data_IF_302834515578
#
_entry.id   IF_302834515578
#
_cell.length_a   1.000
_cell.length_b   1.000
_cell.length_c   1.000
_cell.angle_alpha   90.00
_cell.angle_beta   90.00
_cell.angle_gamma   90.00
#
_symmetry.space_group_name_H-M   'P 1'
#
loop_
_entity.id
_entity.type
_entity.pdbx_description
1 polymer ?
#
# COMPACT_ATOMS: atom_id res chain seq x y z
N UNK A 1 -13.64 65.05 -9.34
CA UNK A 1 -14.29 63.42 -9.14
C UNK A 1 -12.59 62.94 -8.89
N UNK A 2 -12.73 62.16 -7.72
CA UNK A 2 -11.75 61.10 -6.98
C UNK A 2 -11.81 59.93 -7.28
N UNK A 3 -10.73 59.53 -8.24
CA UNK A 3 -10.79 58.00 -8.55
C UNK A 3 -9.76 57.64 -7.44
N UNK A 4 -11.34 56.55 -6.86
CA UNK A 4 -10.33 55.53 -6.18
C UNK A 4 -9.64 54.40 -6.67
N UNK A 5 -8.49 54.26 -6.57
CA UNK A 5 -7.60 52.94 -6.76
C UNK A 5 -8.21 52.05 -5.63
N UNK A 6 -8.52 50.46 -6.44
CA UNK A 6 -9.04 49.22 -5.99
C UNK A 6 -7.93 49.02 -4.29
N UNK A 7 -8.08 49.37 -3.19
CA UNK A 7 -7.50 48.67 -2.37
C UNK A 7 -6.56 47.77 -2.83
N UNK A 8 -5.05 47.25 -2.39
CA UNK A 8 -4.76 45.93 -1.99
C UNK A 8 -5.43 45.80 -0.60
N UNK A 9 -5.92 43.96 -0.64
CA UNK A 9 -5.31 43.41 0.28
C UNK A 9 -4.47 43.78 1.03
N UNK A 10 -4.27 43.92 2.76
CA UNK A 10 -2.88 43.42 3.11
C UNK A 10 -2.40 42.24 2.80
N UNK A 11 -1.44 41.72 2.13
CA UNK A 11 -0.69 40.27 2.55
C UNK A 11 -0.97 39.83 3.95
N UNK A 12 -1.74 38.85 4.03
CA UNK A 12 -1.85 37.60 5.34
C UNK A 12 -0.30 38.08 5.59
N UNK A 13 -0.06 37.83 6.97
CA UNK A 13 1.69 37.76 7.54
C UNK A 13 2.05 36.30 7.15
N UNK A 14 3.60 35.79 6.48
CA UNK A 14 3.60 34.42 6.32
C UNK A 14 3.99 34.03 7.57
N UNK A 15 3.29 32.36 7.68
CA UNK A 15 3.60 32.09 9.13
C UNK A 15 3.93 30.48 8.12
N UNK A 16 5.26 30.36 8.46
CA UNK A 16 5.81 28.95 8.04
C UNK A 16 5.14 27.72 8.89
N UNK A 17 4.53 26.83 8.20
CA UNK A 17 3.95 25.31 8.74
C UNK A 17 4.87 24.84 9.77
N UNK A 18 4.37 23.69 9.83
CA UNK A 18 4.83 22.88 11.09
C UNK A 18 6.35 22.39 10.43
N UNK A 19 7.35 22.52 11.07
CA UNK A 19 8.72 22.13 10.23
C UNK A 19 8.79 20.71 10.68
N UNK A 20 7.97 19.96 11.71
CA UNK A 20 8.51 18.65 11.82
C UNK A 20 8.67 17.58 10.62
N UNK A 21 7.84 17.40 10.00
CA UNK A 21 8.12 16.36 8.59
C UNK A 21 9.63 16.50 8.30
N UNK A 22 9.59 17.86 7.92
CA UNK A 22 10.88 18.38 7.11
C UNK A 22 12.38 17.66 7.90
N UNK A 23 12.08 18.12 8.95
CA UNK A 23 13.18 17.93 10.32
C UNK A 23 13.42 16.57 10.33
N UNK A 24 12.63 15.49 10.04
CA UNK A 24 12.46 13.90 10.09
C UNK A 24 13.25 14.04 8.96
N UNK A 25 12.86 14.86 7.90
CA UNK A 25 13.42 13.89 6.45
C UNK A 25 14.82 14.26 6.78
N UNK A 26 15.56 15.66 7.07
CA UNK A 26 16.57 15.76 7.04
C UNK A 26 18.08 14.53 7.82
N UNK A 27 16.87 13.79 8.82
CA UNK A 27 17.48 13.25 9.74
C UNK A 27 17.50 11.90 8.88
N UNK A 28 17.42 11.62 7.29
CA UNK A 28 17.01 10.65 6.73
C UNK A 28 18.88 10.52 6.62
N UNK A 29 19.04 8.49 6.87
CA UNK A 29 20.20 7.90 6.76
C UNK A 29 21.29 8.55 8.13
N UNK A 30 21.28 9.58 8.60
CA UNK A 30 22.02 10.00 9.73
C UNK A 30 22.64 8.98 10.85
N UNK A 31 24.35 8.73 10.38
CA UNK A 31 24.41 7.53 11.04
C UNK A 31 24.62 7.86 12.46
N UNK A 32 24.84 9.40 12.96
CA UNK A 32 25.06 9.75 14.24
C UNK A 32 24.01 9.98 15.27
N UNK A 33 23.06 9.85 14.51
CA UNK A 33 21.65 9.75 15.61
C UNK A 33 20.86 8.27 15.52
N UNK A 34 21.25 7.46 14.16
CA UNK A 34 20.94 5.96 14.09
C UNK A 34 20.81 5.22 15.50
N UNK A 35 19.71 4.56 15.77
CA UNK A 35 19.83 3.50 17.05
C UNK A 35 19.76 2.11 16.33
N UNK A 36 19.55 2.40 14.60
CA UNK A 36 19.57 1.15 14.14
C UNK A 36 19.91 1.15 13.15
N UNK A 37 20.29 -0.11 12.14
CA UNK A 37 21.27 -0.58 10.93
C UNK A 37 20.87 -1.55 10.64
N UNK A 38 20.55 -1.42 9.15
CA UNK A 38 20.15 -2.68 8.07
C UNK A 38 21.40 -2.95 7.60
N UNK A 39 21.57 -4.39 7.12
CA UNK A 39 22.33 -4.61 5.57
C UNK A 39 21.43 -5.42 4.53
N UNK A 40 21.24 -4.88 3.80
CA UNK A 40 20.04 -5.04 2.47
C UNK A 40 20.86 -5.74 0.91
N UNK A 41 20.25 -6.66 0.73
CA UNK A 41 20.70 -7.09 -0.40
C UNK A 41 21.51 -8.20 0.03
N UNK A 42 21.46 -9.16 -1.20
CA UNK A 42 22.45 -10.62 -0.82
C UNK A 42 21.38 -11.81 -0.24
N UNK A 43 21.06 -12.85 -1.11
CA UNK A 43 21.05 -14.14 -1.14
C UNK A 43 21.37 -15.57 -2.52
N UNK A 44 22.10 -16.12 -2.19
CA UNK A 44 21.18 -17.52 -2.06
C UNK A 44 22.69 -17.98 -1.54
N UNK A 45 22.15 -18.92 -0.03
CA UNK A 45 22.50 -20.63 -0.03
C UNK A 45 22.06 -21.03 -0.60
N UNK A 46 23.38 -21.91 -1.28
CA UNK A 46 23.24 -22.64 -2.30
C UNK A 46 23.06 -24.15 -1.73
N UNK A 47 21.88 -24.57 -1.32
CA UNK A 47 21.81 -25.73 -0.91
C UNK A 47 22.72 -26.57 -2.45
N UNK A 48 24.34 -27.74 -1.45
CA UNK A 48 24.82 -28.69 -2.14
C UNK A 48 26.47 -27.77 -2.41
N UNK A 49 26.94 -28.02 -1.22
CA UNK A 49 28.16 -28.88 -1.43
C UNK A 49 29.35 -27.67 -2.10
N UNK A 50 30.31 -27.45 -1.87
CA UNK A 50 31.70 -26.19 -1.90
C UNK A 50 31.68 -25.88 -3.27
N UNK A 51 31.39 -24.47 -2.98
CA UNK A 51 32.64 -23.39 -3.83
C UNK A 51 32.27 -22.17 -3.44
N UNK A 52 33.34 -21.08 -3.59
CA UNK A 52 33.76 -19.80 -3.05
C UNK A 52 32.56 -18.63 -2.65
N UNK A 53 32.01 -18.61 -1.76
CA UNK A 53 31.30 -17.24 -1.47
C UNK A 53 31.73 -16.24 -2.04
N UNK A 54 30.64 -15.95 -3.11
CA UNK A 54 30.09 -14.73 -4.11
C UNK A 54 29.98 -13.99 -3.19
N UNK A 55 31.18 -12.28 -3.14
CA UNK A 55 30.89 -11.39 -2.60
C UNK A 55 29.73 -10.42 -2.95
N UNK A 56 28.45 -11.41 -2.33
CA UNK A 56 27.34 -10.29 -2.50
C UNK A 56 26.97 -9.08 -2.40
N UNK A 57 27.28 -8.50 -3.05
CA UNK A 57 26.88 -6.93 -2.91
C UNK A 57 25.46 -6.32 -1.54
N UNK A 58 26.08 -5.89 -0.27
CA UNK A 58 25.10 -5.69 0.40
C UNK A 58 25.11 -3.69 0.98
N UNK A 59 23.88 -3.07 0.66
CA UNK A 59 24.42 -1.96 1.21
C UNK A 59 23.61 -1.66 2.48
N UNK A 60 24.19 -0.64 3.21
CA UNK A 60 24.17 -0.68 4.63
C UNK A 60 23.44 0.89 4.83
N UNK A 61 22.26 0.70 5.37
CA UNK A 61 21.07 1.63 5.76
C UNK A 61 20.78 1.89 6.95
N UNK A 62 21.43 3.31 7.67
CA UNK A 62 20.96 3.72 8.68
C UNK A 62 19.34 4.13 9.41
N UNK A 63 18.88 4.16 10.05
CA UNK A 63 17.53 4.72 10.34
C UNK A 63 17.46 4.69 12.35
N UNK A 64 16.03 5.30 12.27
CA UNK A 64 15.56 5.64 13.74
C UNK A 64 14.43 4.78 14.15
N UNK A 65 14.70 4.02 14.95
CA UNK A 65 13.76 3.10 15.42
C UNK A 65 12.21 3.35 15.64
N UNK A 66 12.14 4.70 16.22
CA UNK A 66 10.78 5.75 16.55
C UNK A 66 10.21 5.71 15.24
N UNK A 67 10.82 6.20 14.03
CA UNK A 67 10.50 6.81 12.43
C UNK A 67 9.32 5.07 12.09
N UNK A 68 10.44 3.87 12.60
CA UNK A 68 9.97 2.57 11.96
C UNK A 68 8.49 2.28 12.57
N UNK A 69 8.29 2.47 13.86
CA UNK A 69 7.11 1.82 15.03
C UNK A 69 6.26 2.94 13.87
N UNK A 70 6.57 3.98 13.68
CA UNK A 70 4.83 4.75 13.63
C UNK A 70 4.30 4.19 11.69
N UNK A 71 5.67 3.81 11.15
CA UNK A 71 5.36 3.93 9.96
C UNK A 71 5.74 2.94 8.95
N UNK A 72 5.96 2.05 9.72
CA UNK A 72 6.63 0.38 9.05
C UNK A 72 6.93 -0.55 10.71
N UNK A 73 6.08 -0.99 10.98
CA UNK A 73 5.86 -1.52 12.62
C UNK A 73 6.24 -2.81 12.75
N UNK A 74 6.00 -3.73 11.48
CA UNK A 74 6.89 -4.80 11.58
C UNK A 74 8.14 -5.02 10.58
N UNK A 75 8.72 -4.16 10.06
CA UNK A 75 10.20 -3.96 10.22
C UNK A 75 11.06 -3.21 11.73
N UNK A 76 10.12 -2.42 12.21
CA UNK A 76 10.40 -2.00 14.09
C UNK A 76 10.71 -3.19 14.63
N UNK A 77 9.80 -4.25 14.58
CA UNK A 77 9.44 -5.39 15.59
C UNK A 77 10.85 -6.50 14.76
N UNK A 78 11.75 -6.04 13.72
CA UNK A 78 13.06 -6.72 13.39
C UNK A 78 14.35 -5.95 14.30
N UNK A 79 13.77 -4.94 14.28
CA UNK A 79 15.37 -4.21 14.95
C UNK A 79 15.72 -4.56 16.66
N UNK A 80 16.67 -4.53 16.92
CA UNK A 80 17.00 -4.60 18.41
C UNK A 80 17.50 -2.82 18.69
N UNK A 81 16.80 -1.79 19.03
CA UNK A 81 16.84 -0.40 19.13
C UNK A 81 18.07 -0.38 19.92
N UNK A 82 19.28 0.36 20.01
CA UNK A 82 20.19 0.45 20.58
C UNK A 82 21.55 -0.32 20.35
N UNK A 83 21.69 -1.72 19.52
CA UNK A 83 22.48 -2.26 19.31
C UNK A 83 22.84 -1.84 17.91
N UNK A 84 23.49 -0.74 17.58
CA UNK A 84 23.69 -0.23 15.55
C UNK A 84 25.17 -1.12 15.28
N UNK A 85 25.87 -1.80 16.42
CA UNK A 85 26.56 -3.17 16.14
C UNK A 85 26.23 -4.07 15.34
N UNK A 86 25.39 -4.54 15.58
CA UNK A 86 24.42 -5.62 14.96
C UNK A 86 23.33 -5.57 14.14
N UNK A 87 23.72 -5.52 12.53
CA UNK A 87 22.78 -5.33 11.32
C UNK A 87 21.57 -5.86 11.41
N UNK A 88 20.29 -5.68 11.11
CA UNK A 88 19.11 -6.24 10.44
C UNK A 88 19.32 -6.33 9.50
N UNK A 89 19.91 -8.03 9.14
CA UNK A 89 19.58 -8.31 7.63
C UNK A 89 18.26 -8.11 6.92
N UNK A 90 18.28 -7.87 5.33
CA UNK A 90 17.35 -7.49 5.01
C UNK A 90 17.12 -8.41 3.30
N UNK A 91 16.93 -9.74 2.98
CA UNK A 91 16.99 -10.45 2.11
C UNK A 91 16.09 -10.55 1.41
N UNK A 92 15.87 -10.64 0.17
CA UNK A 92 15.28 -10.48 -0.82
C UNK A 92 14.53 -9.51 -1.72
N UNK A 93 14.89 -7.98 -1.12
CA UNK A 93 14.84 -6.99 -1.16
C UNK A 93 15.66 -6.26 -1.79
N UNK A 94 15.54 -5.43 -3.23
CA UNK A 94 16.32 -4.25 -4.28
C UNK A 94 16.88 -3.60 -3.16
N UNK A 95 18.17 -2.80 -2.65
CA UNK A 95 18.51 -1.76 -1.95
C UNK A 95 17.80 -0.50 -2.53
N UNK A 96 17.47 -0.31 -3.48
CA UNK A 96 16.68 0.81 -4.17
C UNK A 96 15.24 0.93 -3.49
N UNK A 97 14.08 -0.09 -3.43
CA UNK A 97 13.28 -0.03 -3.17
C UNK A 97 13.04 -0.12 -1.59
N UNK A 98 14.22 -0.76 -0.89
CA UNK A 98 14.38 -0.62 0.51
C UNK A 98 14.82 0.62 1.19
N UNK A 99 15.48 1.43 0.30
CA UNK A 99 15.41 3.23 0.82
C UNK A 99 14.34 4.01 0.16
N UNK A 100 13.65 3.58 -0.92
CA UNK A 100 12.54 4.70 -1.26
C UNK A 100 11.45 4.46 -0.38
N UNK A 101 11.32 3.18 0.00
CA UNK A 101 10.39 2.70 1.28
C UNK A 101 10.95 3.34 2.77
N UNK A 102 11.99 3.22 2.89
CA UNK A 102 12.16 3.89 4.07
C UNK A 102 12.71 5.33 4.60
N UNK A 103 12.24 6.16 2.93
CA UNK A 103 12.89 7.65 2.82
C UNK A 103 11.43 7.62 3.14
N UNK A 104 9.72 6.66 2.68
CA UNK A 104 8.90 7.26 2.94
C UNK A 104 8.37 7.57 4.35
N UNK A 105 8.96 6.31 5.26
CA UNK A 105 8.60 6.23 6.51
C UNK A 105 9.13 7.88 7.40
N UNK A 106 10.04 8.67 6.58
CA UNK A 106 10.39 9.38 7.23
C UNK A 106 9.54 10.86 6.85
N UNK A 107 8.29 10.75 6.17
CA UNK A 107 7.60 11.13 5.33
C UNK A 107 8.00 11.78 3.88
N UNK A 108 8.64 11.30 3.48
CA UNK A 108 9.06 11.47 1.86
C UNK A 108 8.16 10.86 1.05
N UNK A 109 8.42 11.57 -0.15
CA UNK A 109 7.17 11.07 -1.16
C UNK A 109 8.18 10.71 -2.21
N UNK A 110 7.96 9.18 -2.91
CA UNK A 110 8.36 8.90 -3.85
C UNK A 110 7.58 9.54 -5.14
N UNK A 111 8.27 9.68 -6.64
CA UNK A 111 7.77 10.01 -7.45
C UNK A 111 6.45 9.11 -8.15
N UNK A 112 5.64 9.43 -8.99
CA UNK A 112 4.94 8.56 -9.42
C UNK A 112 5.75 7.94 -10.30
N UNK A 113 6.63 8.54 -11.67
CA UNK A 113 7.29 7.49 -12.80
C UNK A 113 8.21 6.51 -11.89
N UNK A 114 8.67 6.11 -10.59
CA UNK A 114 9.23 5.65 -9.77
C UNK A 114 8.28 4.30 -9.24
N UNK A 115 7.23 5.19 -8.71
CA UNK A 115 6.27 4.19 -8.52
C UNK A 115 5.21 3.18 -9.57
N UNK A 116 5.51 4.00 -10.92
CA UNK A 116 4.93 2.98 -11.49
C UNK A 116 6.08 2.20 -12.50
N UNK A 117 7.04 2.16 -12.46
CA UNK A 117 8.65 1.54 -12.54
C UNK A 117 8.27 0.45 -12.12
N UNK A 118 8.05 0.41 -10.65
CA UNK A 118 8.82 -0.54 -9.55
C UNK A 118 7.09 -0.72 -8.30
N UNK A 119 6.05 -0.31 -8.75
CA UNK A 119 5.14 -0.86 -8.28
C UNK A 119 5.04 -1.78 -7.54
N UNK A 120 5.34 -2.96 -8.20
CA UNK A 120 5.44 -4.55 -7.52
C UNK A 120 5.51 -4.64 -6.38
N UNK A 121 7.25 -4.06 -6.81
CA UNK A 121 8.63 -4.16 -5.80
C UNK A 121 8.10 -3.29 -4.78
N UNK A 122 7.51 -2.02 -4.85
CA UNK A 122 7.54 -1.05 -3.54
C UNK A 122 6.14 -1.91 -2.82
N UNK A 123 4.99 -2.26 -3.42
CA UNK A 123 3.83 -3.06 -2.69
C UNK A 123 4.94 -4.48 -1.69
N UNK A 124 5.65 -5.49 -2.45
CA UNK A 124 6.05 -6.70 -1.76
C UNK A 124 6.71 -5.94 -0.47
N UNK A 125 7.57 -4.81 -0.88
CA UNK A 125 8.46 -4.72 0.50
C UNK A 125 7.72 -3.80 1.48
N UNK A 126 6.63 -2.66 0.66
CA UNK A 126 5.65 -2.31 1.54
C UNK A 126 4.39 -3.13 2.74
N UNK A 127 4.21 -4.06 2.10
CA UNK A 127 3.43 -5.24 2.46
C UNK A 127 4.13 -6.47 3.98
N UNK A 128 5.68 -6.19 3.51
CA UNK A 128 6.32 -7.48 4.67
C UNK A 128 6.74 -6.56 5.60
N UNK A 129 6.62 -5.11 5.26
CA UNK A 129 7.55 -4.32 6.69
C UNK A 129 6.27 -2.90 7.05
N UNK A 130 5.08 -3.49 6.55
CA UNK A 130 3.68 -2.84 7.75
C UNK A 130 3.70 -1.36 7.14
N UNK A 131 4.44 -1.16 6.10
CA UNK A 131 4.24 0.43 5.12
C UNK A 131 2.60 0.78 4.53
N UNK A 132 1.52 0.12 5.33
CA UNK A 132 0.12 0.24 4.71
C UNK A 132 0.32 1.74 4.08
N UNK A 133 0.49 2.62 4.33
CA UNK A 133 -0.26 4.07 3.17
C UNK A 133 1.02 3.83 1.83
N UNK A 134 2.06 3.53 2.26
CA UNK A 134 2.88 3.16 0.86
C UNK A 134 2.05 1.81 0.01
N UNK A 135 1.69 0.45 0.79
CA UNK A 135 1.39 -0.25 -0.20
C UNK A 135 0.36 0.34 -0.92
N UNK A 136 -0.69 1.25 0.48
CA UNK A 136 -2.42 1.53 -1.01
C UNK A 136 -1.64 2.35 -2.07
N UNK A 137 -0.92 3.39 -1.72
CA UNK A 137 -0.30 4.29 -2.93
C UNK A 137 0.21 3.70 -3.85
N UNK A 138 1.23 2.59 -4.02
CA UNK A 138 2.11 1.67 -5.06
C UNK A 138 0.72 0.71 -5.50
N UNK A 139 -0.29 0.48 -4.70
CA UNK A 139 -1.60 -0.28 -5.42
C UNK A 139 -2.23 0.47 -6.59
N UNK A 140 -2.63 1.66 -5.52
CA UNK A 140 -3.34 2.56 -6.80
C UNK A 140 -2.89 3.27 -8.36
N UNK A 141 -1.36 2.72 -7.93
CA UNK A 141 -0.71 3.40 -9.57
C UNK A 141 -0.82 2.05 -10.26
N UNK A 142 -0.35 0.71 -9.42
CA UNK A 142 -0.50 -0.26 -10.58
C UNK A 142 -1.90 -0.90 -11.05
N UNK A 143 -2.89 -0.61 -10.10
CA UNK A 143 -4.45 -0.38 -11.08
C UNK A 143 -4.52 0.58 -12.30
N UNK A 144 -3.38 1.54 -11.93
CA UNK A 144 -3.87 2.39 -13.43
C UNK A 144 -2.85 2.34 -14.41
N UNK A 145 -1.56 1.49 -14.01
CA UNK A 145 -0.57 1.00 -14.67
C UNK A 145 -0.98 -0.23 -15.60
N UNK A 146 -1.85 -1.43 -14.96
CA UNK A 146 -1.61 -2.75 -15.30
C UNK A 146 -3.06 -2.92 -16.86
N UNK A 147 -1.75 -3.20 -17.60
CA UNK A 147 -3.00 -3.99 -18.68
C UNK A 147 -3.46 -5.15 -18.68
N UNK A 148 -4.27 -5.25 -18.18
CA UNK A 148 -5.36 -6.63 -17.83
C UNK A 148 -5.93 -7.37 -19.01
N UNK A 149 -5.63 -8.44 -19.45
CA UNK A 149 -5.76 -9.44 -20.28
C UNK A 149 -6.46 -10.70 -20.01
N UNK A 150 -7.06 -11.33 -21.15
CA UNK A 150 -7.57 -12.95 -20.49
C UNK A 150 -6.83 -13.47 -20.12
N UNK A 151 -5.57 -13.60 -20.22
CA UNK A 151 -4.37 -14.39 -20.68
C UNK A 151 -3.75 -14.17 -18.69
N UNK A 152 -3.91 -13.05 -18.49
CA UNK A 152 -3.00 -12.75 -17.33
C UNK A 152 -3.48 -12.48 -16.37
N UNK A 153 -5.15 -12.32 -16.35
CA UNK A 153 -6.39 -12.20 -15.26
C UNK A 153 -6.43 -12.93 -14.19
N UNK A 154 -5.94 -13.85 -14.01
CA UNK A 154 -5.96 -15.12 -13.10
C UNK A 154 -4.20 -14.29 -12.43
N UNK A 155 -3.45 -14.36 -12.99
CA UNK A 155 -2.06 -14.44 -11.98
C UNK A 155 -1.88 -12.86 -11.56
N UNK A 156 -2.87 -12.12 -12.15
CA UNK A 156 -3.23 -10.92 -11.29
C UNK A 156 -3.90 -10.52 -9.98
N UNK A 157 -5.28 -11.35 -10.35
CA UNK A 157 -6.46 -11.54 -9.41
C UNK A 157 -5.68 -12.10 -8.16
N UNK A 158 -4.90 -13.56 -8.25
CA UNK A 158 -4.10 -14.14 -7.04
C UNK A 158 -3.25 -13.38 -6.44
N UNK A 159 -2.47 -12.61 -7.60
CA UNK A 159 -1.63 -11.66 -6.48
C UNK A 159 -2.43 -10.85 -5.71
N UNK A 160 -3.27 -9.93 -6.52
CA UNK A 160 -4.11 -8.92 -5.69
C UNK A 160 -4.61 -9.86 -4.38
N UNK A 161 -5.39 -10.86 -4.35
CA UNK A 161 -5.80 -11.46 -3.26
C UNK A 161 -4.40 -11.91 -2.67
N UNK A 162 -3.52 -12.44 -2.62
CA UNK A 162 -1.98 -13.03 -2.07
C UNK A 162 -1.76 -11.63 -1.40
N UNK A 163 -2.01 -10.58 -1.42
CA UNK A 163 -0.96 -9.16 -1.24
C UNK A 163 -2.27 -8.38 -0.35
N UNK A 164 -3.53 -8.89 -0.07
CA UNK A 164 -4.81 -8.11 0.27
C UNK A 164 -4.91 -6.92 -0.46
N UNK A 165 -4.62 -6.02 -1.52
CA UNK A 165 -5.02 -5.76 -2.48
C UNK A 165 -6.10 -5.50 -3.04
N UNK A 166 -6.98 -4.63 -2.19
CA UNK A 166 -8.65 -4.68 -2.75
C UNK A 166 -8.96 -4.36 -3.92
N UNK A 167 -8.36 -2.91 -3.95
CA UNK A 167 -8.54 -1.82 -5.64
C UNK A 167 -8.40 -3.04 -6.79
N UNK A 168 -7.24 -3.32 -6.88
CA UNK A 168 -6.58 -4.64 -7.66
C UNK A 168 -7.35 -5.39 -8.16
N UNK A 169 -7.75 -6.28 -6.78
CA UNK A 169 -9.05 -7.36 -6.49
C UNK A 169 -10.17 -7.25 -7.65
N UNK A 170 -10.53 -5.80 -7.18
CA UNK A 170 -12.07 -5.15 -8.02
C UNK A 170 -12.00 -4.70 -9.17
N UNK A 171 -10.79 -4.32 -9.76
CA UNK A 171 -10.23 -3.67 -10.96
C UNK A 171 -10.29 -5.04 -12.07
N UNK A 172 -9.65 -6.44 -11.19
CA UNK A 172 -10.12 -7.24 -12.02
C UNK A 172 -11.32 -8.22 -12.08
N UNK A 173 -12.24 -8.23 -11.04
CA UNK A 173 -13.46 -8.52 -11.28
C UNK A 173 -14.65 -7.72 -12.44
N UNK A 174 -14.44 -6.48 -12.16
CA UNK A 174 -14.87 -5.73 -13.06
C UNK A 174 -14.71 -5.82 -14.80
N UNK A 175 -12.71 -6.16 -14.68
CA UNK A 175 -12.84 -6.77 -15.92
C UNK A 175 -13.62 -7.58 -16.20
N UNK A 176 -13.30 -9.05 -15.73
CA UNK A 176 -13.79 -10.10 -16.26
C UNK A 176 -15.59 -10.20 -16.40
N UNK A 177 -15.87 -9.16 -15.36
CA UNK A 177 -17.83 -9.04 -15.66
C UNK A 177 -17.96 -8.41 -16.68
N UNK A 178 -17.17 -7.75 -17.23
CA UNK A 178 -17.52 -6.72 -18.34
C UNK A 178 -16.86 -7.29 -20.16
N UNK A 179 -16.28 -8.32 -19.59
CA UNK A 179 -15.68 -9.30 -20.68
C UNK A 179 -16.55 -9.67 -21.61
N UNK A 180 -16.37 -10.57 -22.71
CA UNK A 180 -17.10 -11.52 -23.36
C UNK A 180 -16.99 -12.87 -22.71
N UNK A 181 -18.24 -13.41 -22.09
CA UNK A 181 -18.60 -14.45 -21.52
C UNK A 181 -17.85 -15.91 -22.29
N UNK A 182 -17.89 -15.98 -23.17
CA UNK A 182 -18.03 -16.70 -24.50
C UNK A 182 -16.78 -16.70 -24.27
N UNK A 183 -15.81 -15.98 -24.52
CA UNK A 183 -14.22 -15.83 -24.42
C UNK A 183 -13.64 -15.89 -22.87
N UNK A 184 -14.20 -15.69 -21.52
CA UNK A 184 -13.51 -15.78 -20.45
C UNK A 184 -13.80 -17.25 -20.32
N UNK A 185 -15.03 -18.11 -20.67
CA UNK A 185 -15.21 -19.67 -20.57
C UNK A 185 -14.32 -20.57 -21.49
N UNK A 186 -13.77 -20.08 -22.91
CA UNK A 186 -12.66 -20.45 -23.36
C UNK A 186 -11.41 -20.42 -23.24
N UNK A 187 -11.26 -19.33 -22.55
CA UNK A 187 -9.40 -18.73 -22.44
C UNK A 187 -9.26 -18.75 -20.92
N UNK A 188 -10.17 -18.36 -20.17
CA UNK A 188 -9.22 -18.20 -18.77
C UNK A 188 -9.57 -19.81 -17.69
N UNK A 189 -8.52 -20.06 -17.62
CA UNK A 189 -8.54 -21.35 -16.67
C UNK A 189 -9.24 -20.82 -15.40
N UNK A 190 -9.73 -21.27 -14.27
CA UNK A 190 -10.49 -20.86 -12.80
C UNK A 190 -10.02 -21.94 -12.23
N UNK A 191 -9.31 -22.74 -12.13
CA UNK A 191 -8.56 -24.15 -11.26
C UNK A 191 -7.94 -23.36 -10.34
N UNK A 192 -6.78 -22.54 -10.43
CA UNK A 192 -6.17 -21.80 -9.51
C UNK A 192 -6.61 -20.81 -8.94
N UNK A 193 -7.81 -20.24 -8.95
CA UNK A 193 -8.51 -19.13 -8.45
C UNK A 193 -9.04 -19.82 -7.27
N UNK A 194 -8.74 -18.79 -6.10
CA UNK A 194 -9.56 -19.22 -4.74
C UNK A 194 -11.00 -18.93 -4.93
N UNK A 195 -12.00 -19.76 -4.10
CA UNK A 195 -13.30 -19.58 -4.35
C UNK A 195 -13.85 -18.82 -3.77
N UNK A 196 -13.60 -18.08 -2.93
CA UNK A 196 -13.89 -16.89 -2.14
C UNK A 196 -14.00 -15.42 -2.96
N UNK A 197 -13.24 -15.74 -4.04
CA UNK A 197 -13.18 -14.59 -5.36
C UNK A 197 -14.33 -14.77 -5.98
N UNK A 198 -15.16 -15.77 -6.31
CA UNK A 198 -16.42 -15.81 -6.34
C UNK A 198 -17.22 -15.17 -6.06
N UNK A 199 -17.42 -14.39 -4.98
CA UNK A 199 -18.51 -13.35 -3.97
C UNK A 199 -17.56 -11.86 -4.75
N UNK A 200 -16.53 -12.15 -4.71
CA UNK A 200 -16.46 -10.50 -5.61
C UNK A 200 -16.53 -10.49 -7.01
N UNK A 201 -16.68 -11.54 -7.76
CA UNK A 201 -17.03 -11.72 -9.20
C UNK A 201 -18.68 -11.23 -9.50
N UNK A 202 -19.45 -11.66 -8.11
CA UNK A 202 -20.71 -11.92 -8.45
C UNK A 202 -20.93 -10.32 -8.26
N UNK A 203 -20.78 -9.56 -7.00
CA UNK A 203 -20.45 -8.26 -6.85
C UNK A 203 -20.19 -7.91 -7.71
N UNK A 204 -19.18 -7.66 -8.78
CA UNK A 204 -18.94 -6.95 -10.00
C UNK A 204 -20.33 -7.18 -10.59
N UNK A 205 -20.62 -7.89 -11.10
CA UNK A 205 -21.55 -8.84 -12.21
C UNK A 205 -22.95 -7.85 -11.58
N UNK A 206 -23.49 -7.96 -10.73
CA UNK A 206 -24.45 -7.01 -9.79
C UNK A 206 -24.56 -5.54 -9.95
N UNK A 207 -23.13 -5.17 -9.76
CA UNK A 207 -22.95 -3.65 -10.15
C UNK A 207 -23.17 -3.28 -11.52
N UNK A 208 -22.93 -4.09 -12.58
CA UNK A 208 -22.59 -4.39 -14.05
C UNK A 208 -24.40 -4.39 -14.10
N UNK A 209 -25.19 -4.54 -13.71
CA UNK A 209 -26.63 -4.98 -14.00
C UNK A 209 -28.04 -3.66 -13.57
N UNK A 210 -27.19 -3.25 -12.33
CA UNK A 210 -27.96 -2.69 -10.85
C UNK A 210 -27.85 -0.71 -11.69
N UNK A 211 -28.88 -0.46 -12.10
CA UNK A 211 -28.91 1.04 -12.63
C UNK A 211 -29.12 1.55 -11.19
N UNK A 212 -29.67 1.19 -10.30
CA UNK A 212 -29.41 2.15 -8.56
C UNK A 212 -29.24 1.26 -7.41
N UNK A 213 -27.98 1.16 -6.93
CA UNK A 213 -27.58 1.07 -5.51
C UNK A 213 -28.23 1.48 -4.58
N UNK A 214 -29.16 1.48 -3.83
CA UNK A 214 -30.14 1.52 -2.54
C UNK A 214 -29.12 2.46 -1.55
N UNK A 215 -28.95 3.39 -1.34
CA UNK A 215 -27.99 4.31 -0.60
C UNK A 215 -28.03 3.71 0.96
N UNK A 216 -26.80 3.11 1.27
CA UNK A 216 -26.52 2.59 2.38
C UNK A 216 -26.15 0.84 2.03
N UNK A 217 -26.35 0.42 1.09
CA UNK A 217 -25.68 -1.03 0.51
C UNK A 217 -23.85 -1.18 1.35
N UNK A 218 -23.49 -1.43 1.62
CA UNK A 218 -22.07 -1.47 2.60
C UNK A 218 -21.48 -2.56 1.22
N UNK A 219 -22.46 -3.54 0.94
CA UNK A 219 -22.13 -5.07 0.23
C UNK A 219 -22.19 -4.75 -1.07
N UNK A 220 -22.39 -3.52 -2.11
CA UNK A 220 -22.22 -3.14 -3.21
C UNK A 220 -21.44 -1.77 -3.06
N UNK A 221 -21.01 -1.04 -1.76
CA UNK A 221 -19.68 -0.15 -2.11
C UNK A 221 -18.38 -0.40 -2.54
N UNK A 222 -18.33 0.52 -3.96
CA UNK A 222 -16.45 0.26 -3.77
C UNK A 222 -15.46 0.27 -3.14
N UNK A 223 -13.80 -0.36 -3.58
CA UNK A 223 -13.29 -0.16 -2.24
C UNK A 223 -12.69 0.91 -2.11
N UNK A 224 -12.67 2.04 -2.46
CA UNK A 224 -12.37 3.08 -2.51
C UNK A 224 -13.33 4.13 -1.32
N UNK A 225 -14.49 3.76 -1.67
CA UNK A 225 -15.28 4.39 -1.01
C UNK A 225 -15.66 3.23 0.43
N UNK A 226 -15.37 2.38 0.39
CA UNK A 226 -15.11 1.54 1.50
C UNK A 226 -13.89 2.28 2.39
N UNK A 227 -12.84 2.44 1.73
CA UNK A 227 -11.66 2.75 2.24
C UNK A 227 -11.37 4.64 3.15
N UNK A 228 -12.49 4.64 2.05
CA UNK A 228 -12.40 6.69 2.56
C UNK A 228 -13.94 6.36 3.98
N UNK A 229 -14.57 5.59 4.12
CA UNK A 229 -15.65 5.57 5.01
C UNK A 229 -14.51 4.48 6.02
N UNK A 230 -13.78 3.67 6.37
CA UNK A 230 -13.30 3.23 7.14
C UNK A 230 -12.41 4.31 7.89
N UNK A 231 -11.46 5.31 7.02
CA UNK A 231 -10.78 6.18 7.26
C UNK A 231 -11.61 7.43 8.18
N UNK A 232 -12.42 7.71 7.57
CA UNK A 232 -13.52 8.65 8.23
C UNK A 232 -13.80 8.56 10.04
N UNK A 233 -14.26 7.01 9.97
CA UNK A 233 -14.21 6.27 11.50
C UNK A 233 -13.19 6.00 12.07
N UNK A 234 -12.07 6.32 11.81
CA UNK A 234 -10.49 5.77 12.34
C UNK A 234 -10.45 4.69 12.28
N UNK A 235 -10.83 3.75 11.31
CA UNK A 235 -10.59 2.25 11.11
C UNK A 235 -8.88 2.21 10.70
N UNK A 236 -8.93 0.98 10.27
CA UNK A 236 -7.67 0.62 9.55
C UNK A 236 -8.30 0.65 8.07
N UNK A 237 -7.67 0.78 6.76
CA UNK A 237 -7.78 1.21 5.63
C UNK A 237 -7.10 -0.44 4.50
N UNK A 238 -6.31 -0.30 5.25
CA UNK A 238 -5.91 -2.23 4.19
C UNK A 238 -6.29 -3.46 4.50
N UNK A 239 -6.36 -4.41 3.93
CA UNK A 239 -7.07 -5.49 4.03
C UNK A 239 -8.08 -5.90 2.94
N UNK A 240 -8.89 -7.41 3.21
CA UNK A 240 -9.97 -7.33 2.06
C UNK A 240 -10.85 -6.39 1.81
N UNK A 241 -11.79 -6.34 1.10
CA UNK A 241 -13.09 -5.67 1.03
C UNK A 241 -14.07 -6.18 2.38
N UNK A 242 -14.16 -7.09 2.18
CA UNK A 242 -14.75 -8.33 3.37
C UNK A 242 -14.33 -7.50 4.84
N UNK A 243 -12.66 -7.46 4.96
CA UNK A 243 -12.45 -6.55 6.33
C UNK A 243 -13.13 -5.38 6.45
N UNK A 244 -13.21 -4.71 5.38
CA UNK A 244 -13.54 -3.54 5.50
C UNK A 244 -14.96 -3.06 5.88
N UNK A 245 -15.81 -4.10 5.06
CA UNK A 245 -17.34 -4.12 5.57
C UNK A 245 -17.43 -4.40 6.85
N UNK A 246 -16.96 -5.50 7.41
CA UNK A 246 -17.07 -6.02 8.62
C UNK A 246 -16.33 -5.22 9.99
N UNK A 247 -15.33 -4.55 9.57
CA UNK A 247 -15.22 -3.52 10.64
C UNK A 247 -16.09 -2.56 10.64
N UNK A 248 -16.37 -1.63 9.62
CA UNK A 248 -17.23 -0.53 9.14
C UNK A 248 -18.66 -1.30 10.32
N UNK A 249 -19.33 -2.24 9.67
CA UNK A 249 -20.57 -2.68 10.11
C UNK A 249 -20.43 -2.69 12.12
N UNK A 250 -19.16 -3.35 12.70
CA UNK A 250 -19.08 -3.83 13.69
C UNK A 250 -19.30 -1.98 14.25
N UNK A 251 -18.37 -1.12 13.76
CA UNK A 251 -18.51 0.21 14.75
C UNK A 251 -19.65 1.07 14.74
N UNK A 252 -20.55 1.03 13.44
CA UNK A 252 -21.78 1.48 13.33
C UNK A 252 -23.04 0.21 14.02
N UNK A 253 -22.49 -1.04 14.94
CA UNK A 253 -23.56 -1.52 16.04
C UNK A 253 -22.84 -0.99 16.80
N UNK A 254 -22.06 -0.70 18.16
CA UNK A 254 -21.42 -0.11 19.02
C UNK A 254 -22.07 1.30 19.10
N UNK A 255 -22.21 2.15 17.89
CA UNK A 255 -22.49 3.59 18.00
C UNK A 255 -24.22 3.57 18.39
N UNK A 256 -24.61 2.63 18.20
CA UNK A 256 -26.66 2.48 18.37
C UNK A 256 -26.88 2.16 19.89
N UNK A 257 -25.70 1.34 21.17
CA UNK A 257 -26.17 0.47 22.16
C UNK A 257 -25.94 1.79 23.15
N UNK A 258 -25.37 3.47 23.04
CA UNK A 258 -24.89 4.31 23.60
C UNK A 258 -26.05 5.37 23.79
N UNK A 259 -27.01 5.41 23.24
CA UNK A 259 -28.20 6.62 23.15
C UNK A 259 -29.24 5.43 23.47
N UNK A 260 -29.64 4.63 24.38
CA UNK A 260 -30.80 4.54 25.21
C UNK A 260 -30.52 4.66 26.76
#
# INVERSE_FOLDING_TARGET
MRTNKPGQQPAAPFVPGNPTLQNMLKDFGNEKTADVKFEVGGAVESATGRRKRAKTFTTTFHAHHYALRLNAPALADMCNPGDVSAPTAINNIQPATFKDMLYYCYGGKISEDNLRQNAKEIIEAADRFGAVNLKLEAEACYVDTVELSLDNIIGVVTYADSKNLALLKERCMDFLSSADKIEVARKVSFDDMPSRLVKDLMVAQARGETRSSASGDLDMMRVSQLRQLAHDKGLGVDGSREMLIASIENKNGEGGETES
#
